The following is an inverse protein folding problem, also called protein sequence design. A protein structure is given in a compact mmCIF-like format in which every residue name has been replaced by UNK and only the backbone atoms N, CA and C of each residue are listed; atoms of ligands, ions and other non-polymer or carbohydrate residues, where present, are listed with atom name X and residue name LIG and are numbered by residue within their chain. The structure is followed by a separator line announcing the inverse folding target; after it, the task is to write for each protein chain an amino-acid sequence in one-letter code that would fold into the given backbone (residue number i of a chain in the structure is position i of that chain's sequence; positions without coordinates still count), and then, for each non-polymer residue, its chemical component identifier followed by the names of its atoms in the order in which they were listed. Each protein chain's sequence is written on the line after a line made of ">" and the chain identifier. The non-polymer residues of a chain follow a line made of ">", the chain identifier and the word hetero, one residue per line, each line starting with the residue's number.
data_IF_223097705269
#
_entry.id   IF_223097705269
#
_cell.length_a   1.000
_cell.length_b   1.000
_cell.length_c   1.000
_cell.angle_alpha   90.00
_cell.angle_beta   90.00
_cell.angle_gamma   90.00
#
_symmetry.space_group_name_H-M   'P 1'
#
loop_
_entity.id
_entity.type
_entity.pdbx_description
1 polymer ?
#
# COMPACT_ATOMS: atom_id res chain seq x y z
N UNK A 1 -9.28 7.42 83.75
CA UNK A 1 -10.03 8.91 83.14
C UNK A 1 -9.83 8.54 82.09
N UNK A 2 -10.92 8.36 81.28
CA UNK A 2 -11.99 9.28 80.82
C UNK A 2 -11.30 10.39 79.79
N UNK A 3 -11.85 10.01 78.33
CA UNK A 3 -12.36 11.05 76.91
C UNK A 3 -11.62 11.37 76.38
N UNK A 4 -11.34 12.40 75.19
CA UNK A 4 -12.67 11.77 74.51
C UNK A 4 -12.08 12.34 72.99
N UNK A 5 -12.49 10.88 71.89
CA UNK A 5 -13.52 11.04 70.91
C UNK A 5 -13.82 12.02 70.39
N UNK A 6 -13.52 12.11 68.96
CA UNK A 6 -14.59 12.19 67.49
C UNK A 6 -14.56 13.76 67.08
N UNK A 7 -14.94 13.34 66.24
CA UNK A 7 -15.33 13.97 64.45
C UNK A 7 -14.12 15.23 63.72
N UNK A 8 -14.09 14.78 62.51
CA UNK A 8 -14.96 14.32 61.36
C UNK A 8 -14.05 14.85 59.74
N UNK A 9 -14.30 13.82 59.27
CA UNK A 9 -15.15 13.50 57.66
C UNK A 9 -14.60 12.25 56.68
N UNK A 10 -15.31 10.98 57.00
CA UNK A 10 -16.41 11.63 56.03
C UNK A 10 -16.07 12.00 54.40
N UNK A 11 -15.82 11.10 53.24
CA UNK A 11 -16.33 11.14 51.99
C UNK A 11 -15.99 9.63 51.49
N UNK A 12 -16.77 8.74 51.21
CA UNK A 12 -17.16 7.22 50.52
C UNK A 12 -17.40 8.33 48.89
N UNK A 13 -16.51 7.44 48.29
CA UNK A 13 -17.24 8.09 46.77
C UNK A 13 -16.19 6.50 45.62
N UNK A 14 -16.93 5.64 45.36
CA UNK A 14 -17.17 5.19 44.09
C UNK A 14 -16.54 4.03 43.65
N UNK A 15 -15.95 2.89 43.02
CA UNK A 15 -15.30 2.33 42.53
C UNK A 15 -14.98 2.21 41.08
N UNK A 16 -14.19 2.73 40.77
CA UNK A 16 -13.73 2.14 39.04
C UNK A 16 -13.98 0.29 39.09
N UNK A 17 -15.27 -0.06 38.53
CA UNK A 17 -15.36 -1.15 37.86
C UNK A 17 -14.36 -1.35 36.85
N UNK A 18 -13.50 -2.41 37.07
CA UNK A 18 -13.16 -3.20 35.50
C UNK A 18 -13.74 -3.04 34.34
N UNK A 19 -13.65 -2.17 33.61
CA UNK A 19 -14.03 -1.43 32.17
C UNK A 19 -13.06 -2.54 31.20
N UNK A 20 -13.46 -3.54 30.85
CA UNK A 20 -13.25 -4.43 30.02
C UNK A 20 -12.83 -3.83 28.35
N UNK A 21 -11.67 -4.06 28.14
CA UNK A 21 -11.55 -2.99 26.74
C UNK A 21 -12.36 -3.24 25.46
N UNK A 22 -13.36 -2.53 25.53
CA UNK A 22 -14.45 -3.01 24.88
C UNK A 22 -13.85 -2.96 23.44
N UNK A 23 -14.33 -4.22 22.73
CA UNK A 23 -14.07 -4.41 21.27
C UNK A 23 -14.24 -3.57 20.49
N UNK A 24 -13.32 -2.35 19.94
CA UNK A 24 -13.42 -1.51 19.06
C UNK A 24 -13.53 -1.76 17.94
N UNK A 25 -15.32 -2.48 17.93
CA UNK A 25 -16.22 -1.87 16.56
C UNK A 25 -15.34 -1.10 15.75
N UNK A 26 -14.72 -1.14 15.13
CA UNK A 26 -14.02 -0.43 13.48
C UNK A 26 -15.17 -0.27 12.77
N UNK A 27 -15.59 0.82 12.89
CA UNK A 27 -17.12 1.44 12.23
C UNK A 27 -16.89 0.93 10.83
N UNK A 28 -18.04 -0.57 10.27
CA UNK A 28 -17.79 -1.15 9.31
C UNK A 28 -18.69 0.38 8.16
N UNK A 29 -17.56 0.91 7.82
CA UNK A 29 -17.57 1.90 7.00
C UNK A 29 -17.55 0.91 5.17
N UNK A 30 -19.09 0.56 4.90
CA UNK A 30 -18.86 0.21 2.96
C UNK A 30 -19.35 1.51 2.51
N UNK A 31 -18.02 2.27 2.24
CA UNK A 31 -17.81 2.83 1.15
C UNK A 31 -17.16 2.34 0.50
N UNK A 32 -17.31 1.96 -0.43
CA UNK A 32 -16.83 1.21 -1.82
C UNK A 32 -15.97 2.47 -2.90
N UNK A 33 -14.66 2.96 -1.97
CA UNK A 33 -13.36 3.60 -2.37
C UNK A 33 -13.05 3.17 -3.59
N UNK A 34 -11.80 3.65 -3.71
CA UNK A 34 -10.64 3.09 -4.49
C UNK A 34 -10.32 2.04 -3.96
N UNK A 35 -10.05 1.14 -5.09
CA UNK A 35 -9.72 -0.24 -4.86
C UNK A 35 -8.35 -0.70 -5.62
N UNK A 36 -7.71 -1.34 -5.45
CA UNK A 36 -6.95 -2.22 -6.36
C UNK A 36 -7.61 -3.13 -6.71
N UNK A 37 -7.24 -4.03 -8.14
CA UNK A 37 -7.98 -4.71 -8.92
C UNK A 37 -6.57 -5.41 -9.55
N UNK A 38 -6.30 -6.64 -10.20
CA UNK A 38 -5.96 -7.09 -11.10
C UNK A 38 -6.04 -6.92 -11.98
N UNK A 39 -5.51 -6.62 -13.21
CA UNK A 39 -5.78 -5.74 -14.81
C UNK A 39 -6.40 -7.93 -15.54
N UNK A 40 -6.88 -7.83 -16.01
CA UNK A 40 -7.59 -9.01 -16.85
C UNK A 40 -7.28 -8.16 -18.57
N UNK A 41 -6.68 -7.74 -18.52
CA UNK A 41 -6.70 -7.38 -20.42
C UNK A 41 -5.54 -8.26 -20.34
N UNK A 42 -5.80 -8.80 -21.96
CA UNK A 42 -4.78 -9.42 -22.55
C UNK A 42 -3.73 -8.61 -23.30
N UNK A 43 -2.16 -8.66 -22.77
CA UNK A 43 -0.90 -7.87 -23.55
C UNK A 43 -0.47 -8.67 -24.33
N UNK A 44 -0.17 -8.33 -25.16
CA UNK A 44 0.83 -9.42 -25.95
C UNK A 44 2.08 -9.54 -24.94
N UNK A 45 2.66 -10.98 -25.58
CA UNK A 45 3.91 -11.33 -24.66
C UNK A 45 5.03 -10.94 -25.62
N UNK A 46 4.98 -10.80 -26.35
CA UNK A 46 5.83 -10.50 -28.08
C UNK A 46 6.70 -9.31 -27.85
N UNK A 47 8.44 -9.81 -27.81
CA UNK A 47 9.30 -8.34 -27.52
C UNK A 47 9.23 -7.76 -28.92
N UNK A 48 8.81 -8.39 -30.03
CA UNK A 48 8.73 -7.18 -30.97
C UNK A 48 7.41 -6.40 -30.97
N UNK A 49 6.56 -6.54 -30.33
CA UNK A 49 5.24 -5.74 -30.42
C UNK A 49 5.44 -4.67 -29.78
N UNK A 50 4.74 -3.16 -30.66
CA UNK A 50 4.97 -2.11 -30.32
C UNK A 50 4.60 -1.44 -28.91
N UNK A 51 2.94 -2.90 -28.56
CA UNK A 51 2.22 -2.49 -27.40
C UNK A 51 2.50 -3.35 -26.08
N UNK A 52 3.95 -4.00 -26.60
CA UNK A 52 4.59 -4.28 -24.80
C UNK A 52 5.32 -3.04 -24.33
N UNK A 53 4.78 -2.85 -23.13
CA UNK A 53 4.80 -1.72 -22.33
C UNK A 53 6.30 -1.68 -21.58
N UNK A 54 6.80 -3.31 -21.53
CA UNK A 54 8.03 -3.59 -20.80
C UNK A 54 9.76 -3.13 -21.73
N UNK A 55 8.94 -2.59 -23.28
CA UNK A 55 9.87 -2.19 -24.35
C UNK A 55 9.87 -0.69 -24.64
N UNK A 56 8.69 0.09 -24.38
CA UNK A 56 8.36 1.59 -24.37
C UNK A 56 9.49 2.05 -23.46
N UNK A 57 9.85 3.12 -23.73
CA UNK A 57 10.80 4.31 -23.20
C UNK A 57 10.00 4.81 -22.12
N UNK A 58 10.32 4.87 -20.88
CA UNK A 58 9.77 5.19 -20.13
C UNK A 58 9.81 7.02 -19.52
N UNK A 59 8.85 7.24 -19.07
CA UNK A 59 9.03 9.05 -19.01
C UNK A 59 9.91 9.13 -17.44
N UNK A 60 9.34 10.03 -16.92
CA UNK A 60 9.83 10.97 -15.84
C UNK A 60 9.82 9.87 -14.24
N UNK A 61 10.71 9.68 -13.91
CA UNK A 61 10.76 9.30 -12.09
C UNK A 61 9.57 10.14 -11.63
N UNK A 62 8.43 9.33 -10.90
CA UNK A 62 8.08 9.73 -10.05
C UNK A 62 8.38 10.70 -8.68
N UNK A 63 8.22 11.67 -8.26
CA UNK A 63 8.18 11.93 -7.30
C UNK A 63 8.40 11.51 -5.51
N UNK A 64 8.97 10.48 -5.49
CA UNK A 64 8.68 9.45 -3.96
C UNK A 64 9.50 10.83 -2.58
N UNK A 65 8.07 10.71 -1.94
CA UNK A 65 8.32 11.14 -0.92
C UNK A 65 8.44 10.01 0.67
N UNK A 66 8.96 10.10 1.83
CA UNK A 66 9.53 9.67 2.57
C UNK A 66 8.40 9.92 3.82
N UNK A 67 7.59 9.09 5.07
CA UNK A 67 6.76 9.55 6.05
C UNK A 67 8.04 9.90 6.83
N UNK A 68 8.24 11.37 7.53
CA UNK A 68 8.89 11.56 8.78
C UNK A 68 8.75 10.93 9.69
N UNK A 69 7.42 10.03 9.71
CA UNK A 69 7.19 9.47 10.92
C UNK A 69 7.60 7.90 10.93
N UNK A 70 7.57 7.27 9.81
CA UNK A 70 8.08 6.52 9.26
C UNK A 70 9.07 6.10 8.31
N UNK A 71 10.02 6.44 8.12
CA UNK A 71 11.26 6.55 7.14
C UNK A 71 11.19 4.99 6.38
N UNK A 72 10.76 4.04 6.77
CA UNK A 72 10.07 2.69 6.08
C UNK A 72 8.95 2.89 4.89
N UNK A 73 7.84 4.02 5.17
CA UNK A 73 6.97 4.07 4.45
C UNK A 73 7.43 5.36 3.62
N UNK A 74 7.26 5.23 2.45
CA UNK A 74 7.21 6.03 1.27
C UNK A 74 5.71 5.97 0.10
N UNK A 75 5.98 7.20 -0.38
CA UNK A 75 5.05 7.30 -1.01
C UNK A 75 4.86 8.42 -2.37
N UNK A 76 3.49 8.25 -3.38
CA UNK A 76 4.08 8.84 -4.45
C UNK A 76 2.69 8.97 -5.06
N UNK A 77 2.66 10.51 -5.84
CA UNK A 77 1.00 10.27 -6.41
C UNK A 77 0.80 9.83 -7.88
N UNK A 78 -0.04 9.09 -8.00
CA UNK A 78 -0.56 8.34 -8.72
C UNK A 78 -1.30 8.65 -10.10
N UNK A 79 -0.58 9.16 -11.04
CA UNK A 79 -1.40 10.18 -11.87
C UNK A 79 -2.26 9.02 -12.78
N UNK A 80 -2.56 9.94 -14.10
CA UNK A 80 -3.56 9.63 -14.73
C UNK A 80 -3.08 8.69 -16.13
N UNK A 81 -1.97 8.66 -16.46
CA UNK A 81 -0.58 7.71 -17.12
C UNK A 81 -0.31 6.45 -16.00
N UNK A 82 0.19 5.31 -16.71
CA UNK A 82 0.64 4.27 -16.01
C UNK A 82 2.11 4.66 -15.35
N UNK A 83 1.85 3.74 -14.22
CA UNK A 83 3.26 3.98 -13.51
C UNK A 83 4.02 2.40 -13.13
N UNK A 84 5.31 2.81 -13.87
CA UNK A 84 5.79 1.60 -13.25
C UNK A 84 6.54 1.46 -11.83
N UNK A 85 6.18 0.51 -11.10
CA UNK A 85 7.06 0.43 -9.47
C UNK A 85 8.03 -0.26 -9.57
N UNK A 86 8.85 -0.55 -8.64
CA UNK A 86 10.22 -0.86 -9.12
C UNK A 86 10.77 -1.03 -7.26
N UNK A 87 10.59 -2.18 -7.12
CA UNK A 87 11.27 -2.69 -5.40
C UNK A 87 12.28 -3.34 -5.64
N UNK A 88 14.21 -2.73 -5.33
CA UNK A 88 14.82 -3.45 -5.23
C UNK A 88 16.03 -3.84 -4.43
N UNK A 89 16.70 -4.96 -4.37
CA UNK A 89 17.59 -5.33 -3.20
C UNK A 89 18.74 -5.81 -4.49
N UNK A 90 19.85 -4.97 -4.15
CA UNK A 90 20.98 -5.78 -5.03
C UNK A 90 20.42 -5.99 -6.68
N UNK A 91 20.74 -7.22 -6.83
CA UNK A 91 20.50 -7.62 -8.03
C UNK A 91 18.84 -8.21 -8.49
N UNK A 92 18.20 -8.31 -6.92
CA UNK A 92 16.65 -8.79 -7.19
C UNK A 92 15.52 -7.79 -7.66
N UNK A 93 14.23 -7.56 -8.19
CA UNK A 93 13.50 -6.75 -8.11
C UNK A 93 12.02 -7.45 -8.26
N UNK A 94 11.10 -6.50 -7.60
CA UNK A 94 10.34 -7.07 -7.82
C UNK A 94 9.63 -5.47 -8.74
N UNK A 95 8.84 -5.92 -9.77
CA UNK A 95 8.31 -4.62 -11.08
C UNK A 95 6.93 -5.33 -11.42
N UNK A 96 6.10 -4.01 -10.87
CA UNK A 96 4.71 -4.34 -11.15
C UNK A 96 4.16 -2.75 -11.96
N UNK A 97 3.42 -2.86 -13.01
CA UNK A 97 2.54 -1.75 -13.05
C UNK A 97 1.15 -0.99 -12.03
N UNK A 98 0.93 -0.36 -12.14
CA UNK A 98 -0.44 0.76 -11.56
C UNK A 98 -0.96 1.41 -12.71
N UNK A 99 -2.27 1.15 -12.67
CA UNK A 99 -3.21 2.21 -13.68
C UNK A 99 -4.33 2.72 -13.13
N UNK A 100 -4.38 4.49 -13.13
CA UNK A 100 -5.98 4.41 -12.52
C UNK A 100 -6.94 4.12 -13.63
N UNK A 101 -7.86 3.62 -13.71
CA UNK A 101 -9.10 2.95 -14.54
C UNK A 101 -10.43 3.38 -14.08
N UNK A 102 -10.60 4.45 -13.76
CA UNK A 102 -12.39 5.17 -13.56
C UNK A 102 -11.39 5.31 -12.19
N UNK A 103 -12.69 4.18 -10.60
CA UNK A 103 -11.92 4.56 -9.65
C UNK A 103 -11.06 3.67 -9.24
N UNK A 104 -10.88 2.75 -9.51
CA UNK A 104 -9.88 1.34 -9.41
C UNK A 104 -8.64 1.71 -10.22
N UNK A 105 -7.62 1.15 -9.45
CA UNK A 105 -6.25 1.36 -9.59
C UNK A 105 -6.15 -0.38 -9.49
N UNK A 106 -5.56 -0.38 -11.26
CA UNK A 106 -5.33 -1.59 -11.79
C UNK A 106 -3.83 -2.10 -11.61
N UNK A 107 -3.74 -3.35 -10.87
CA UNK A 107 -2.42 -3.64 -11.21
C UNK A 107 -2.19 -4.95 -12.03
N UNK A 108 -0.87 -4.61 -12.80
CA UNK A 108 -0.66 -5.04 -13.79
C UNK A 108 1.02 -5.98 -13.66
N UNK A 109 0.61 -7.49 -13.92
CA UNK A 109 1.76 -8.11 -13.37
C UNK A 109 1.77 -8.91 -14.92
N UNK A 110 2.74 -9.95 -14.39
CA UNK A 110 3.63 -10.59 -15.50
C UNK A 110 2.71 -11.57 -15.68
N UNK A 111 1.35 -11.74 -15.52
CA UNK A 111 -0.20 -13.30 -16.03
C UNK A 111 -0.01 -11.95 -17.51
N UNK A 112 -0.15 -10.87 -18.01
CA UNK A 112 -0.82 -10.50 -18.94
C UNK A 112 0.46 -9.53 -19.53
N UNK A 113 1.29 -9.18 -18.88
CA UNK A 113 2.48 -8.28 -18.92
C UNK A 113 3.77 -9.11 -18.93
N UNK A 114 4.26 -10.49 -19.64
CA UNK A 114 4.98 -11.20 -19.11
C UNK A 114 6.72 -11.35 -19.49
N UNK A 115 7.34 -9.94 -19.80
CA UNK A 115 8.82 -9.17 -19.95
C UNK A 115 9.08 -8.66 -18.91
N UNK A 116 8.80 -8.01 -18.68
CA UNK A 116 9.14 -7.11 -17.01
C UNK A 116 8.62 -7.39 -16.06
N UNK A 117 7.77 -7.78 -15.91
CA UNK A 117 6.72 -7.67 -14.45
C UNK A 117 6.74 -8.86 -13.71
N UNK A 118 7.04 -8.96 -12.70
CA UNK A 118 6.69 -9.83 -11.30
C UNK A 118 5.52 -10.64 -11.76
N UNK A 119 5.10 -12.09 -11.36
CA UNK A 119 4.39 -13.00 -11.93
C UNK A 119 3.35 -12.60 -10.31
N UNK A 120 2.19 -13.07 -10.97
CA UNK A 120 0.71 -12.50 -10.22
C UNK A 120 1.18 -13.32 -8.71
N UNK A 121 1.36 -14.29 -9.16
CA UNK A 121 1.71 -15.36 -7.99
C UNK A 121 2.32 -15.16 -6.55
N UNK A 122 3.22 -13.73 -6.65
CA UNK A 122 4.14 -13.06 -5.49
C UNK A 122 3.19 -12.02 -5.05
N UNK A 123 1.83 -11.70 -5.33
CA UNK A 123 1.08 -10.81 -4.90
C UNK A 123 -0.12 -11.29 -4.23
N UNK A 124 -0.51 -10.56 -3.28
CA UNK A 124 -1.90 -10.82 -2.61
C UNK A 124 -2.97 -9.70 -2.25
N UNK A 125 -3.98 -9.09 -3.16
CA UNK A 125 -4.54 -8.04 -2.58
C UNK A 125 -5.50 -8.33 -1.58
N UNK A 126 -5.67 -7.35 -1.05
CA UNK A 126 -6.52 -7.65 0.79
C UNK A 126 -7.69 -7.73 0.49
N UNK A 127 -8.46 -8.34 0.93
CA UNK A 127 -9.93 -8.74 1.00
C UNK A 127 -11.21 -7.37 1.01
N UNK A 128 -10.51 -6.32 1.13
CA UNK A 128 -11.30 -4.73 0.64
C UNK A 128 -10.56 -4.05 -0.12
N UNK A 129 -9.16 -4.54 -1.11
CA UNK A 129 -8.54 -4.03 -2.40
C UNK A 129 -8.22 -2.60 -1.80
N UNK A 130 -7.98 -2.68 -0.39
CA UNK A 130 -7.23 -1.35 -0.54
C UNK A 130 -6.02 -1.54 0.12
N UNK A 131 -5.60 -2.72 -0.40
CA UNK A 131 -3.79 -2.81 -0.09
C UNK A 131 -3.31 -4.34 -1.22
N UNK A 132 -2.25 -3.98 -1.34
CA UNK A 132 -1.75 -5.61 -1.52
C UNK A 132 -0.39 -5.61 -0.74
N UNK A 133 -0.28 -7.00 -1.02
CA UNK A 133 1.19 -7.26 -0.47
C UNK A 133 1.83 -8.00 -1.65
N UNK A 134 3.47 -7.93 -1.42
CA UNK A 134 4.49 -8.76 -2.62
C UNK A 134 5.26 -9.43 -1.27
N UNK A 135 5.42 -10.82 -2.06
CA UNK A 135 5.96 -11.90 -1.56
C UNK A 135 6.96 -12.75 -2.61
N UNK A 136 8.25 -12.37 -2.64
CA UNK A 136 8.67 -13.64 -3.91
C UNK A 136 9.46 -14.81 -3.23
N UNK A 137 9.27 -14.69 -2.11
CA UNK A 137 10.02 -15.93 -0.71
C UNK A 137 11.66 -15.91 -0.86
N UNK A 138 12.40 -14.78 -1.41
CA UNK A 138 13.73 -14.40 -1.99
C UNK A 138 13.79 -12.99 -1.35
N UNK A 139 13.56 -12.77 -0.32
CA UNK A 139 13.97 -11.90 0.54
C UNK A 139 13.54 -10.13 0.09
N UNK A 140 12.37 -10.19 -1.20
CA UNK A 140 11.44 -8.85 -1.46
C UNK A 140 10.09 -9.60 -0.90
N UNK A 141 10.07 -8.32 -0.11
CA UNK A 141 8.57 -8.99 0.86
C UNK A 141 8.23 -6.76 1.11
N UNK A 142 7.11 -6.45 0.91
CA UNK A 142 6.57 -5.64 1.46
C UNK A 142 5.07 -5.46 1.46
N UNK A 143 4.41 -4.19 1.34
CA UNK A 143 2.82 -3.87 1.51
C UNK A 143 2.76 -2.63 0.62
N UNK A 144 1.78 -2.65 -0.33
CA UNK A 144 1.48 -1.52 -0.90
C UNK A 144 0.34 -0.97 -0.92
N UNK A 145 -0.56 0.33 -0.60
CA UNK A 145 -1.36 0.69 0.11
C UNK A 145 -2.22 1.67 -1.14
N UNK A 146 -3.60 1.93 -0.79
CA UNK A 146 -4.25 3.21 -1.12
C UNK A 146 -4.58 4.07 -0.23
N UNK A 147 -3.94 5.11 -0.71
CA UNK A 147 -4.76 6.53 0.47
C UNK A 147 -5.09 7.41 -0.92
N UNK A 148 -6.98 7.80 -0.99
CA UNK A 148 -7.36 8.12 -1.86
C UNK A 148 -7.53 10.11 -0.81
N UNK A 149 -7.06 10.56 -1.56
CA UNK A 149 -7.14 12.22 -1.39
C UNK A 149 -7.89 13.36 -2.39
N UNK A 150 -8.41 13.93 -1.61
CA UNK A 150 -9.57 14.97 -2.61
C UNK A 150 -9.39 15.53 -4.00
N UNK A 151 -7.04 15.21 -4.16
CA UNK A 151 -6.63 15.98 -5.05
C UNK A 151 -6.22 14.36 -5.98
N UNK A 152 -6.84 13.26 -5.67
CA UNK A 152 -6.05 11.79 -6.54
C UNK A 152 -5.98 10.70 -5.71
N UNK A 153 -5.50 9.95 -6.05
CA UNK A 153 -4.88 8.50 -5.83
C UNK A 153 -2.89 8.90 -4.95
N UNK A 154 -2.97 8.63 -3.92
CA UNK A 154 -1.44 8.33 -3.32
C UNK A 154 -1.31 6.66 -2.99
N UNK A 155 -0.11 6.33 -3.68
CA UNK A 155 0.07 4.92 -3.57
C UNK A 155 1.25 4.94 -2.11
N UNK A 156 1.34 4.37 -1.47
CA UNK A 156 1.62 3.89 -0.49
C UNK A 156 2.79 2.59 -0.17
N UNK A 157 4.19 2.56 0.00
CA UNK A 157 5.07 1.28 0.17
C UNK A 157 5.29 1.40 1.23
N UNK A 158 4.50 0.35 2.02
CA UNK A 158 5.75 0.03 2.91
C UNK A 158 6.75 -0.98 3.20
N UNK A 159 8.10 -0.48 3.21
CA UNK A 159 9.15 -1.07 3.33
C UNK A 159 9.39 -1.63 4.27
N UNK A 160 10.12 -3.32 4.41
CA UNK A 160 10.40 -3.84 5.80
C UNK A 160 11.34 -2.73 6.22
N UNK A 161 11.33 -2.84 7.53
CA UNK A 161 12.59 -2.17 8.66
C UNK A 161 13.95 -2.86 7.98
N UNK A 162 15.07 -2.17 8.40
CA UNK A 162 16.20 -2.28 7.84
C UNK A 162 16.72 -3.15 6.57
N UNK A 163 15.49 -3.48 5.61
CA UNK A 163 15.34 -4.32 4.85
C UNK A 163 16.59 -3.73 3.21
N UNK A 164 17.01 -2.87 3.23
CA UNK A 164 18.02 -2.09 2.63
C UNK A 164 16.87 -2.20 0.76
N UNK A 165 15.55 -1.68 0.75
CA UNK A 165 15.24 -1.95 -0.37
C UNK A 165 15.18 -0.40 -1.16
N UNK A 166 15.61 -0.68 -1.96
CA UNK A 166 15.41 0.67 -2.92
C UNK A 166 13.76 0.41 -3.96
N UNK A 167 13.61 2.02 -4.12
CA UNK A 167 12.32 2.14 -4.74
C UNK A 167 12.19 2.95 -5.84
N UNK A 168 12.16 2.52 -7.00
CA UNK A 168 11.87 3.60 -7.60
C UNK A 168 10.05 3.78 -8.60
N UNK A 169 9.55 4.71 -9.25
CA UNK A 169 8.03 4.66 -9.82
C UNK A 169 8.59 5.72 -10.92
N UNK A 170 8.36 5.06 -11.92
CA UNK A 170 8.53 5.94 -13.22
C UNK A 170 7.17 5.63 -13.89
N UNK A 171 6.82 6.98 -14.37
CA UNK A 171 5.60 7.15 -15.55
C UNK A 171 5.37 6.47 -16.77
N UNK A 172 4.81 6.34 -17.48
CA UNK A 172 5.22 5.39 -18.68
C UNK A 172 3.69 6.28 -19.47
N UNK A 173 3.97 7.57 -19.73
CA UNK A 173 2.94 8.20 -20.99
C UNK A 173 3.02 7.94 -22.21
N UNK A 174 3.53 6.92 -22.39
CA UNK A 174 3.50 6.16 -23.87
C UNK A 174 2.91 4.57 -23.53
N UNK A 175 2.31 4.40 -22.28
CA UNK A 175 1.46 2.88 -22.03
C UNK A 175 0.46 3.38 -22.09
N UNK A 176 -0.50 3.16 -23.54
CA UNK A 176 -1.45 3.73 -23.50
C UNK A 176 -2.32 2.30 -24.29
#
# INVERSE_FOLDING_TARGET
>A
MTRLTLFLLFLLGIGCNSSNPSSSEQPKSEDQGVVFKFDTRQFTSTVRDPSNWCFIPKGDAALINADAQNYNRRFFALGNVPCQVIVEKGKMSASFMLQQIGKDVMVLTGQNLPTCLSATANFQISPKGTSFTYDNKRNLNFEVLLNALPGGTQIVVELPANSELGLTAIRCDDCK
#
